data_IF_612836807505
#
_entry.id   IF_612836807505
#
_cell.length_a   1.000
_cell.length_b   1.000
_cell.length_c   1.000
_cell.angle_alpha   90.00
_cell.angle_beta   90.00
_cell.angle_gamma   90.00
#
_symmetry.space_group_name_H-M   'P 1'
#
loop_
_entity.id
_entity.type
_entity.pdbx_description
1 polymer ?
#
# COMPACT_ATOMS: atom_id res chain seq x y z
N UNK A 1 -62.08 13.46 18.90
CA UNK A 1 -61.84 13.08 17.30
C UNK A 1 -60.77 12.69 17.13
N UNK A 2 -59.82 11.83 16.70
CA UNK A 2 -58.83 11.45 16.54
C UNK A 2 -58.41 11.27 14.60
N UNK A 3 -57.50 11.50 14.97
CA UNK A 3 -57.21 12.09 12.70
C UNK A 3 -56.00 12.45 13.48
N UNK A 4 -54.78 11.95 12.71
CA UNK A 4 -54.61 11.13 11.54
C UNK A 4 -52.89 10.64 11.42
N UNK A 5 -52.71 9.23 11.62
CA UNK A 5 -51.75 8.28 10.82
C UNK A 5 -50.60 9.06 10.28
N UNK A 6 -49.22 9.51 10.55
CA UNK A 6 -47.92 9.39 9.62
C UNK A 6 -47.46 8.20 9.71
N UNK A 7 -47.12 7.48 8.95
CA UNK A 7 -46.66 6.50 8.13
C UNK A 7 -44.93 6.51 8.78
N UNK A 8 -44.21 5.28 8.98
CA UNK A 8 -43.11 4.77 9.02
C UNK A 8 -42.18 5.18 7.71
N UNK A 9 -41.09 6.16 7.89
CA UNK A 9 -40.58 5.83 6.55
C UNK A 9 -38.78 5.56 7.62
N UNK A 10 -39.00 4.20 7.70
CA UNK A 10 -37.48 3.54 7.13
C UNK A 10 -36.33 3.78 7.74
N UNK A 11 -36.35 4.31 8.92
CA UNK A 11 -34.57 3.71 9.27
C UNK A 11 -33.81 2.59 8.35
N UNK A 12 -33.62 2.54 7.25
CA UNK A 12 -32.30 2.25 7.12
C UNK A 12 -31.34 1.70 7.97
N UNK A 13 -31.23 0.78 8.92
CA UNK A 13 -30.07 0.08 8.85
C UNK A 13 -28.98 0.48 7.95
N UNK A 14 -27.98 1.38 8.03
CA UNK A 14 -27.01 1.22 7.29
C UNK A 14 -25.88 0.16 7.86
N UNK A 15 -26.32 -0.74 7.35
CA UNK A 15 -25.64 -1.66 7.85
C UNK A 15 -24.47 -1.67 6.75
N UNK A 16 -23.24 -1.92 7.40
CA UNK A 16 -21.81 -1.96 6.32
C UNK A 16 -22.08 -1.43 5.02
N UNK A 17 -20.96 -0.52 5.03
CA UNK A 17 -19.29 -0.84 4.43
C UNK A 17 -18.68 0.94 4.81
N UNK A 18 -18.15 0.88 5.99
CA UNK A 18 -16.48 1.93 5.92
C UNK A 18 -16.00 0.83 6.44
N UNK A 19 -15.40 -0.10 6.17
CA UNK A 19 -14.14 -0.95 6.79
C UNK A 19 -13.01 0.04 6.98
N UNK A 20 -13.02 0.61 8.06
CA UNK A 20 -11.91 1.65 8.13
C UNK A 20 -11.08 1.12 8.55
N UNK A 21 -10.36 1.47 6.90
CA UNK A 21 -9.02 0.69 6.95
C UNK A 21 -7.28 1.22 7.30
N UNK A 22 -7.40 0.56 8.72
CA UNK A 22 -6.45 0.83 9.66
C UNK A 22 -4.99 0.94 9.00
N UNK A 23 -4.96 0.84 8.00
CA UNK A 23 -3.86 1.03 7.46
C UNK A 23 -3.94 2.32 7.01
N UNK A 24 -4.71 3.14 6.53
CA UNK A 24 -4.90 4.44 6.00
C UNK A 24 -4.54 5.30 7.05
N UNK A 25 -5.25 4.45 8.35
CA UNK A 25 -5.25 5.90 10.07
C UNK A 25 -3.85 5.50 10.12
N UNK A 26 -3.52 4.54 10.18
CA UNK A 26 -2.32 4.08 11.04
C UNK A 26 -1.12 5.33 10.05
N UNK A 27 -1.01 5.37 8.81
CA UNK A 27 -0.40 6.03 7.98
C UNK A 27 -0.70 7.48 7.77
N UNK A 28 -1.69 8.38 8.45
CA UNK A 28 -1.97 9.19 8.33
C UNK A 28 -1.61 10.03 9.76
N UNK A 29 -1.80 9.24 10.85
CA UNK A 29 -1.13 9.33 12.15
C UNK A 29 0.17 9.43 11.73
N UNK A 30 1.31 8.46 11.40
CA UNK A 30 2.51 9.11 11.10
C UNK A 30 3.07 10.11 9.87
N UNK A 31 2.05 10.58 8.99
CA UNK A 31 2.28 11.54 8.14
C UNK A 31 2.08 12.52 9.38
N UNK A 32 1.07 12.68 10.30
CA UNK A 32 0.99 13.51 11.36
C UNK A 32 2.36 13.87 11.91
N UNK A 33 2.86 12.35 12.74
CA UNK A 33 3.76 12.44 13.73
C UNK A 33 4.89 13.29 12.82
N UNK A 34 5.56 12.94 11.74
CA UNK A 34 6.77 13.21 10.53
C UNK A 34 6.21 14.99 10.71
N UNK A 35 5.40 14.94 9.89
CA UNK A 35 5.46 16.23 9.24
C UNK A 35 4.48 17.90 10.21
N UNK A 36 4.04 17.00 11.28
CA UNK A 36 3.71 17.70 12.33
C UNK A 36 2.26 18.57 12.22
N UNK A 37 2.72 20.09 12.40
CA UNK A 37 1.29 21.25 12.06
C UNK A 37 1.22 21.12 10.51
N UNK A 38 1.94 20.82 9.25
CA UNK A 38 1.72 21.07 8.21
C UNK A 38 1.23 20.13 7.74
N UNK A 39 0.79 19.01 7.81
CA UNK A 39 0.07 18.10 8.20
C UNK A 39 -1.23 18.44 8.43
N UNK A 40 -1.39 18.43 9.71
CA UNK A 40 -2.66 18.71 10.64
C UNK A 40 -3.16 19.96 10.33
N UNK A 41 -2.83 20.86 9.57
CA UNK A 41 -3.25 22.23 9.35
C UNK A 41 -4.28 22.43 7.72
N UNK A 42 -3.98 20.93 7.33
CA UNK A 42 -4.00 20.56 5.84
C UNK A 42 -5.88 19.73 6.28
N UNK A 43 -6.04 19.36 7.22
CA UNK A 43 -7.29 18.36 7.51
C UNK A 43 -7.97 18.98 9.18
N UNK A 44 -7.91 20.35 9.01
CA UNK A 44 -8.16 21.02 10.03
C UNK A 44 -9.94 20.36 10.11
N UNK A 45 -11.13 19.84 9.20
CA UNK A 45 -12.23 19.62 9.18
C UNK A 45 -12.02 18.11 9.71
N UNK A 46 -13.30 17.61 10.31
CA UNK A 46 -13.82 15.80 10.54
C UNK A 46 -14.10 15.74 8.92
N UNK A 47 -14.82 16.33 8.46
CA UNK A 47 -15.50 16.08 7.08
C UNK A 47 -14.40 15.51 6.24
N UNK A 48 -13.49 16.65 5.79
CA UNK A 48 -12.37 17.07 5.12
C UNK A 48 -11.13 15.95 5.41
N UNK A 49 -10.97 15.13 6.69
CA UNK A 49 -10.42 14.15 7.42
C UNK A 49 -10.77 12.64 6.71
N UNK A 50 -12.17 12.80 6.91
CA UNK A 50 -12.78 11.34 6.16
C UNK A 50 -12.92 11.62 5.00
N UNK A 51 -12.71 12.60 4.06
CA UNK A 51 -12.86 12.47 2.49
C UNK A 51 -11.54 12.26 2.31
N UNK A 52 -10.98 12.78 2.65
CA UNK A 52 -9.74 12.55 2.13
C UNK A 52 -8.42 11.09 2.68
N UNK A 53 -9.22 10.64 3.80
CA UNK A 53 -8.65 9.22 4.11
C UNK A 53 -9.78 8.20 3.19
N UNK A 54 -10.88 8.18 2.99
CA UNK A 54 -11.83 7.64 2.12
C UNK A 54 -10.65 7.45 0.52
N UNK A 55 -10.46 8.85 0.00
CA UNK A 55 -9.64 9.01 -1.14
C UNK A 55 -8.49 8.47 -1.10
N UNK A 56 -7.42 8.61 -0.18
CA UNK A 56 -6.62 7.29 0.34
C UNK A 56 -6.66 6.03 0.00
N UNK A 57 -7.66 5.65 0.69
CA UNK A 57 -7.94 4.21 0.76
C UNK A 57 -8.55 3.61 -0.52
N UNK A 58 -8.88 4.34 -1.25
CA UNK A 58 -9.15 3.82 -2.83
C UNK A 58 -8.19 3.89 -3.49
N UNK A 59 -7.46 5.12 -3.53
CA UNK A 59 -6.37 5.27 -4.11
C UNK A 59 -4.90 4.41 -4.27
N UNK A 60 -4.66 3.89 -2.82
CA UNK A 60 -3.62 2.51 -2.44
C UNK A 60 -4.13 1.48 -2.40
N UNK A 61 -5.84 1.35 -2.21
CA UNK A 61 -5.97 -0.34 -2.46
C UNK A 61 -5.38 -1.46 -3.19
N UNK A 62 -4.41 -0.77 -4.02
CA UNK A 62 -3.60 -1.88 -4.90
C UNK A 62 -2.63 -2.28 -4.33
N UNK A 63 -1.96 -1.17 -3.39
CA UNK A 63 -0.38 -2.04 -3.08
C UNK A 63 -1.07 -2.38 -1.66
N UNK A 64 0.15 -3.17 -1.36
CA UNK A 64 0.49 -4.30 -0.31
C UNK A 64 0.99 -3.48 0.76
N UNK A 65 0.91 -3.68 2.38
CA UNK A 65 1.34 -2.73 3.26
C UNK A 65 2.51 -2.74 3.48
N UNK A 66 3.80 -3.19 3.03
CA UNK A 66 5.04 -3.21 2.87
C UNK A 66 5.42 -1.89 1.98
N UNK A 67 4.70 -1.98 0.81
CA UNK A 67 5.16 -0.76 -0.36
C UNK A 67 4.38 0.11 0.70
N UNK A 68 3.32 0.38 0.79
CA UNK A 68 3.09 1.90 1.79
C UNK A 68 3.88 1.64 2.93
N UNK A 69 4.28 1.20 3.94
CA UNK A 69 5.40 1.31 5.04
C UNK A 69 6.37 1.71 4.13
N UNK A 70 6.99 1.20 2.81
CA UNK A 70 8.60 1.38 2.20
C UNK A 70 8.56 2.91 1.83
N UNK A 71 7.16 3.44 1.24
CA UNK A 71 7.11 4.78 0.40
C UNK A 71 7.03 5.60 1.61
N UNK A 72 6.63 5.63 3.47
CA UNK A 72 6.52 6.11 3.77
C UNK A 72 8.07 6.65 4.67
N UNK A 73 8.67 5.82 4.59
CA UNK A 73 10.18 5.78 4.31
C UNK A 73 11.11 7.19 4.26
N UNK A 74 10.76 6.39 2.68
CA UNK A 74 11.35 7.50 1.59
C UNK A 74 10.42 9.00 2.10
N UNK A 75 10.02 8.67 1.89
CA UNK A 75 9.18 10.21 2.26
C UNK A 75 10.15 10.96 3.58
N UNK A 76 9.83 10.43 4.32
CA UNK A 76 10.48 10.83 5.84
C UNK A 76 11.56 11.13 5.67
N UNK A 77 12.52 10.16 5.09
CA UNK A 77 14.13 10.80 4.49
C UNK A 77 14.53 11.78 3.45
N UNK A 78 13.71 11.49 2.65
CA UNK A 78 13.82 12.26 1.60
C UNK A 78 13.56 13.69 1.67
N UNK A 79 12.10 14.04 1.97
CA UNK A 79 10.82 15.73 1.80
C UNK A 79 10.86 16.09 2.82
N UNK A 80 11.13 17.14 2.88
CA UNK A 80 11.07 18.12 4.01
C UNK A 80 9.14 18.40 4.14
N UNK A 81 8.28 18.17 2.77
CA UNK A 81 6.83 18.43 2.90
C UNK A 81 6.30 17.51 3.13
N UNK A 82 4.95 17.09 3.53
CA UNK A 82 4.29 15.84 3.49
C UNK A 82 3.42 15.93 2.12
N UNK A 83 3.59 14.33 1.50
CA UNK A 83 3.25 13.71 0.60
C UNK A 83 1.84 14.25 -0.23
N UNK A 84 1.08 14.80 -1.44
CA UNK A 84 0.22 14.85 -1.88
C UNK A 84 -0.39 12.69 -2.21
N UNK A 85 -1.52 13.00 -2.56
CA UNK A 85 -1.97 11.46 -2.82
C UNK A 85 -0.94 11.18 -4.42
N UNK A 86 -1.20 11.94 -5.09
CA UNK A 86 -0.80 11.75 -6.54
C UNK A 86 0.92 10.91 -6.38
N UNK A 87 1.69 11.48 -5.50
CA UNK A 87 3.03 11.58 -5.44
C UNK A 87 3.35 10.47 -4.47
N UNK A 88 2.59 10.44 -3.86
CA UNK A 88 2.46 8.82 -2.71
C UNK A 88 2.06 7.43 -3.36
N UNK A 89 1.08 8.08 -4.81
CA UNK A 89 1.05 6.47 -5.18
C UNK A 89 2.15 6.66 -6.65
N UNK A 90 2.80 7.70 -7.22
CA UNK A 90 4.05 7.76 -8.02
C UNK A 90 5.05 6.85 -7.55
N UNK A 91 5.50 6.86 -6.10
CA UNK A 91 6.20 6.18 -5.32
C UNK A 91 6.26 5.10 -5.06
N UNK A 92 4.61 4.83 -4.40
CA UNK A 92 4.42 3.31 -4.33
C UNK A 92 4.28 1.91 -5.92
N UNK A 93 4.30 3.05 -6.83
CA UNK A 93 4.71 2.51 -8.37
C UNK A 93 5.77 2.21 -8.56
N UNK A 94 6.75 2.74 -7.79
CA UNK A 94 7.91 2.37 -8.74
C UNK A 94 8.52 1.86 -7.57
N UNK A 95 8.67 1.93 -6.07
CA UNK A 95 8.68 0.38 -5.17
C UNK A 95 8.11 -0.84 -6.03
N UNK A 96 6.87 -0.82 -6.61
CA UNK A 96 6.40 -2.12 -6.70
C UNK A 96 7.04 -2.12 -8.23
N UNK A 97 7.08 -1.55 -8.59
CA UNK A 97 7.96 -1.81 -10.44
C UNK A 97 9.33 -2.55 -9.86
N UNK A 98 10.37 -1.78 -8.99
CA UNK A 98 11.74 -2.32 -8.57
C UNK A 98 12.00 -4.29 -7.60
N UNK A 99 10.13 -4.02 -6.95
CA UNK A 99 10.32 -5.22 -6.41
C UNK A 99 10.18 -6.63 -7.55
N UNK A 100 9.66 -6.05 -8.46
CA UNK A 100 8.99 -7.39 -9.96
C UNK A 100 10.36 -7.20 -10.23
N UNK A 101 11.24 -6.15 -10.55
CA UNK A 101 12.73 -6.85 -11.27
C UNK A 101 13.79 -6.96 -10.74
N UNK A 102 13.96 -7.04 -9.38
CA UNK A 102 14.49 -7.60 -8.21
C UNK A 102 14.38 -9.24 -8.10
N UNK A 103 13.23 -9.19 -8.05
CA UNK A 103 11.92 -10.76 -8.08
C UNK A 103 12.74 -11.60 -9.78
N UNK A 104 12.65 -11.29 -10.52
CA UNK A 104 12.87 -11.68 -11.82
C UNK A 104 14.49 -11.41 -12.01
N UNK A 105 15.07 -10.98 -11.68
CA UNK A 105 17.01 -11.33 -11.32
C UNK A 105 17.05 -12.47 -10.52
N UNK A 106 16.42 -12.61 -9.67
CA UNK A 106 16.93 -13.56 -8.28
C UNK A 106 16.47 -14.82 -9.04
N UNK A 107 15.09 -14.79 -9.21
CA UNK A 107 14.83 -16.21 -10.42
C UNK A 107 15.61 -16.27 -11.22
N UNK A 108 16.13 -15.56 -12.13
CA UNK A 108 17.16 -16.01 -13.16
C UNK A 108 18.40 -16.11 -12.55
N UNK A 109 18.95 -15.70 -11.78
CA UNK A 109 20.68 -16.43 -11.09
C UNK A 109 20.47 -17.96 -10.78
N UNK A 110 18.91 -18.03 -10.32
CA UNK A 110 19.14 -19.30 -9.58
C UNK A 110 18.65 -19.91 -10.22
N UNK A 111 17.86 -19.86 -11.75
CA UNK A 111 17.96 -20.43 -12.54
C UNK A 111 19.37 -21.05 -13.22
N UNK A 112 20.28 -20.05 -13.73
CA UNK A 112 21.24 -19.80 -14.13
C UNK A 112 22.07 -21.28 -13.25
N UNK A 113 22.13 -20.89 -11.94
CA UNK A 113 22.84 -21.41 -11.14
C UNK A 113 22.89 -22.99 -10.97
N UNK A 114 21.24 -23.38 -11.42
CA UNK A 114 20.91 -24.72 -11.51
C UNK A 114 21.43 -25.59 -12.34
N UNK A 115 20.88 -24.98 -13.55
CA UNK A 115 21.55 -25.15 -15.06
C UNK A 115 23.25 -25.84 -15.05
N UNK A 116 24.12 -24.65 -14.27
CA UNK A 116 25.67 -24.14 -14.18
C UNK A 116 26.01 -26.31 -13.30
N UNK A 117 25.27 -26.10 -12.44
CA UNK A 117 25.37 -27.11 -11.37
C UNK A 117 25.07 -28.37 -11.99
N UNK A 118 23.70 -28.86 -12.85
CA UNK A 118 23.67 -29.81 -13.64
C UNK A 118 24.64 -30.41 -14.82
N UNK A 119 25.07 -29.11 -15.58
CA UNK A 119 26.03 -29.57 -16.38
C UNK A 119 27.85 -29.92 -15.57
N UNK A 120 27.93 -29.38 -14.49
CA UNK A 120 28.64 -29.76 -13.80
C UNK A 120 29.27 -31.37 -13.41
N UNK A 121 27.70 -31.78 -12.68
CA UNK A 121 27.57 -32.97 -12.25
C UNK A 121 27.35 -34.15 -13.44
N UNK A 122 26.92 -33.67 -14.85
CA UNK A 122 27.03 -34.25 -15.85
C UNK A 122 28.22 -34.43 -16.32
N UNK A 123 29.42 -33.44 -16.32
CA UNK A 123 30.96 -33.59 -16.87
C UNK A 123 31.48 -34.74 -15.65
N UNK A 124 31.14 -34.44 -14.47
CA UNK A 124 31.62 -35.59 -13.39
C UNK A 124 31.39 -36.79 -13.70
N UNK A 125 30.11 -37.46 -13.77
CA UNK A 125 29.81 -38.42 -14.31
C UNK A 125 29.87 -39.26 -15.48
N UNK A 126 30.33 -38.07 -16.32
CA UNK A 126 31.04 -38.82 -17.15
C UNK A 126 32.25 -39.32 -17.49
N UNK A 127 33.38 -38.39 -16.57
CA UNK A 127 34.25 -38.61 -16.15
C UNK A 127 34.77 -40.35 -15.55
N UNK A 128 33.53 -40.42 -14.74
CA UNK A 128 33.56 -41.60 -13.99
C UNK A 128 33.17 -42.45 -14.40
N UNK A 129 32.54 -42.69 -15.42
CA UNK A 129 31.88 -44.41 -16.55
C UNK A 129 32.78 -44.12 -17.91
N UNK A 130 34.04 -43.26 -18.01
CA UNK A 130 35.05 -43.78 -18.81
C UNK A 130 36.34 -44.63 -18.36
#
# INVERSE_FOLDING_TARGET
MNQDNQAQIMSLPSDKTDMQDKRIDTLFTRLGAIYGYMWWSSLQSEHALITTKKEWSSGLQRFDTRTIKEALLIFRERHQFPPTLPQFIECCKAISQTNIFRKSTEEFDKQAFLEAAELNIKAMLDILRG
#
